data_IF_143595951810
#
_entry.id   IF_143595951810
#
_cell.length_a   1.000
_cell.length_b   1.000
_cell.length_c   1.000
_cell.angle_alpha   90.00
_cell.angle_beta   90.00
_cell.angle_gamma   90.00
#
_symmetry.space_group_name_H-M   'P 1'
#
loop_
_entity.id
_entity.type
_entity.pdbx_description
1 polymer ?
#
# COMPACT_ATOMS: atom_id res chain seq x y z
N UNK A 1 41.04 9.89 -22.70
CA UNK A 1 39.63 10.61 -22.37
C UNK A 1 38.47 10.32 -22.57
N UNK A 2 37.65 10.78 -21.30
CA UNK A 2 36.08 10.17 -21.08
C UNK A 2 35.68 10.58 -22.43
N UNK A 3 34.46 9.35 -23.17
CA UNK A 3 33.76 9.49 -24.18
C UNK A 3 32.36 11.29 -24.33
N UNK A 4 32.55 11.75 -24.58
CA UNK A 4 31.95 13.21 -24.51
C UNK A 4 30.04 12.13 -25.04
N UNK A 5 29.97 11.17 -25.78
CA UNK A 5 28.91 10.91 -26.16
C UNK A 5 28.55 9.46 -25.49
N UNK A 6 29.05 9.42 -24.53
CA UNK A 6 28.57 7.93 -23.78
C UNK A 6 27.21 8.20 -23.55
N UNK A 7 25.85 7.89 -23.28
CA UNK A 7 24.64 7.70 -23.00
C UNK A 7 25.02 7.80 -21.58
N UNK A 8 24.58 9.06 -21.34
CA UNK A 8 24.65 9.28 -20.16
C UNK A 8 23.17 8.78 -19.60
N UNK A 9 23.57 7.16 -18.96
CA UNK A 9 22.72 6.43 -18.29
C UNK A 9 21.99 6.50 -16.57
N UNK A 10 21.30 8.17 -17.10
CA UNK A 10 20.79 8.55 -15.65
C UNK A 10 19.85 7.72 -15.41
N UNK A 11 20.03 6.83 -14.35
CA UNK A 11 19.15 5.69 -13.89
C UNK A 11 18.14 6.02 -13.59
N UNK A 12 17.05 5.70 -14.68
CA UNK A 12 15.50 6.15 -14.44
C UNK A 12 15.09 5.86 -13.36
N UNK A 13 14.58 6.83 -12.67
CA UNK A 13 14.51 6.58 -11.45
C UNK A 13 13.20 5.37 -11.32
N UNK A 14 13.51 4.06 -10.45
CA UNK A 14 12.90 3.00 -10.23
C UNK A 14 11.77 3.18 -9.45
N UNK A 15 10.95 3.44 -9.38
CA UNK A 15 9.78 3.25 -8.17
C UNK A 15 9.57 2.07 -8.49
N UNK A 16 9.63 1.48 -6.69
CA UNK A 16 9.44 0.04 -6.49
C UNK A 16 7.96 0.21 -6.03
N UNK A 17 7.58 -1.37 -5.33
CA UNK A 17 6.21 -1.24 -4.74
C UNK A 17 6.69 -0.73 -3.06
N UNK A 18 7.59 -1.05 -2.87
CA UNK A 18 8.23 -0.69 -1.48
C UNK A 18 7.89 1.23 -1.35
N UNK A 19 8.27 1.61 -2.10
CA UNK A 19 8.39 3.75 -2.80
C UNK A 19 6.52 3.53 -2.61
N UNK A 20 5.86 2.93 -3.01
CA UNK A 20 4.22 3.27 -3.62
C UNK A 20 3.37 3.04 -2.08
N UNK A 21 3.79 1.90 -1.80
CA UNK A 21 2.71 0.91 -0.55
C UNK A 21 2.62 2.14 0.89
N UNK A 22 3.61 3.23 1.31
CA UNK A 22 4.02 3.87 2.35
C UNK A 22 2.56 4.91 1.76
N UNK A 23 2.01 5.19 0.11
CA UNK A 23 1.27 6.13 0.20
C UNK A 23 -0.07 5.68 -0.38
N UNK A 24 -0.35 4.04 -0.36
CA UNK A 24 -1.90 3.83 -0.45
C UNK A 24 -2.43 3.71 0.93
N UNK A 25 -3.14 5.13 1.00
CA UNK A 25 -3.63 5.32 2.17
C UNK A 25 -3.87 6.99 2.07
N UNK A 26 -5.20 7.39 2.77
CA UNK A 26 -5.93 8.47 2.26
C UNK A 26 -5.54 9.62 4.06
N UNK A 27 -4.92 8.52 4.83
CA UNK A 27 -4.51 9.23 5.68
C UNK A 27 -3.03 9.26 5.89
N UNK A 28 -2.18 10.16 6.30
CA UNK A 28 -0.59 10.30 6.60
C UNK A 28 0.21 9.35 5.31
N UNK A 29 1.41 8.90 5.69
CA UNK A 29 2.39 7.79 5.29
C UNK A 29 2.09 6.72 6.02
N UNK A 30 1.87 5.80 6.10
CA UNK A 30 1.88 4.39 6.41
C UNK A 30 3.81 4.27 6.79
N UNK A 31 4.31 4.06 7.71
CA UNK A 31 5.07 3.69 8.65
C UNK A 31 5.87 2.62 8.20
N UNK A 32 7.21 2.44 8.74
CA UNK A 32 7.57 0.95 8.34
C UNK A 32 6.74 -0.11 9.72
N UNK A 33 6.59 0.12 10.61
CA UNK A 33 5.80 -0.76 11.25
C UNK A 33 4.56 -1.03 10.89
N UNK A 34 3.54 -0.15 10.41
CA UNK A 34 2.42 -0.03 9.72
C UNK A 34 2.76 -1.40 8.57
N UNK A 35 3.72 -1.08 7.76
CA UNK A 35 3.70 -1.86 6.67
C UNK A 35 4.71 -3.47 6.80
N UNK A 36 4.95 -3.26 8.44
CA UNK A 36 5.88 -4.60 8.70
C UNK A 36 3.91 -5.31 9.16
N UNK A 37 3.25 -5.03 9.57
CA UNK A 37 2.17 -5.27 10.03
C UNK A 37 1.23 -5.48 9.07
N UNK A 38 1.25 -4.83 8.39
CA UNK A 38 0.68 -5.44 6.83
C UNK A 38 0.87 -6.65 5.92
N UNK A 39 2.25 -6.91 6.36
CA UNK A 39 2.60 -7.84 5.78
C UNK A 39 2.88 -8.86 6.31
N UNK A 40 2.50 -9.25 8.04
CA UNK A 40 1.77 -10.03 8.49
C UNK A 40 0.42 -10.92 8.55
N UNK A 41 -0.22 -9.81 7.92
CA UNK A 41 -1.62 -10.04 7.83
C UNK A 41 -2.07 -10.46 6.10
N UNK A 42 -1.02 -9.59 5.40
CA UNK A 42 -1.51 -9.73 3.32
C UNK A 42 0.02 -10.59 3.24
N UNK A 43 0.29 -11.47 3.35
CA UNK A 43 0.97 -12.33 1.99
C UNK A 43 1.48 -11.97 0.95
N UNK A 44 -0.04 -10.91 0.38
CA UNK A 44 0.91 -10.19 -1.00
C UNK A 44 -0.42 -8.79 -1.18
N UNK A 45 -0.05 -7.93 -2.09
CA UNK A 45 -0.30 -6.59 -2.30
C UNK A 45 -2.14 -7.65 -3.04
N UNK A 46 -2.28 -8.55 -3.43
CA UNK A 46 -3.37 -8.41 -3.82
C UNK A 46 -4.59 -9.05 -2.99
N UNK A 47 -3.80 -9.65 -1.27
CA UNK A 47 -4.60 -9.73 -0.37
C UNK A 47 -4.99 -8.38 0.27
N UNK A 48 -3.64 -7.74 0.18
CA UNK A 48 -4.27 -6.78 1.04
C UNK A 48 -5.66 -5.70 0.53
N UNK A 49 -5.36 -5.56 -1.03
CA UNK A 49 -6.56 -4.82 -1.63
C UNK A 49 -8.36 -5.44 -1.62
N UNK A 50 -7.75 -7.25 -1.49
CA UNK A 50 -9.00 -8.04 -1.23
C UNK A 50 -9.73 -7.75 0.25
N UNK A 51 -8.74 -7.46 1.11
CA UNK A 51 -9.13 -7.61 2.93
C UNK A 51 -9.90 -5.65 2.86
N UNK A 52 -8.89 -4.97 2.13
CA UNK A 52 -9.63 -3.35 1.99
C UNK A 52 -11.04 -3.74 1.57
N UNK A 53 -11.08 -3.84 0.12
CA UNK A 53 -12.69 -3.49 -0.48
C UNK A 53 -13.29 -5.03 0.35
N UNK A 54 -13.44 -6.09 0.89
CA UNK A 54 -14.14 -6.85 1.91
C UNK A 54 -14.31 -6.37 3.19
N UNK A 55 -13.88 -5.59 3.65
CA UNK A 55 -13.78 -4.61 5.01
C UNK A 55 -15.08 -3.46 4.78
N UNK A 56 -15.17 -3.43 3.91
CA UNK A 56 -16.70 -2.72 3.13
C UNK A 56 -17.94 -3.46 3.42
N UNK A 57 -17.74 -4.76 3.08
CA UNK A 57 -19.06 -5.56 3.07
C UNK A 57 -18.96 -6.77 4.19
N UNK A 58 -17.57 -7.21 4.75
CA UNK A 58 -17.71 -7.82 6.06
C UNK A 58 -16.75 -7.28 7.53
N UNK A 59 -17.12 -7.42 8.54
CA UNK A 59 -17.09 -6.98 9.80
C UNK A 59 -15.13 -7.71 10.31
N UNK A 60 -15.16 -8.64 9.43
CA UNK A 60 -13.99 -9.54 9.54
C UNK A 60 -12.32 -9.01 8.98
N UNK A 61 -12.80 -8.59 7.74
CA UNK A 61 -12.05 -8.02 6.86
C UNK A 61 -11.39 -6.12 7.29
N UNK A 62 -12.57 -5.65 8.53
CA UNK A 62 -12.38 -4.44 9.13
C UNK A 62 -11.42 -4.97 10.24
N UNK A 63 -11.68 -5.91 11.66
CA UNK A 63 -10.98 -6.43 12.49
C UNK A 63 -9.62 -6.86 12.01
N UNK A 64 -9.06 -7.19 11.24
CA UNK A 64 -7.69 -7.88 10.70
C UNK A 64 -7.39 -6.65 10.40
N UNK A 65 -7.81 -5.85 9.64
CA UNK A 65 -6.54 -4.25 9.22
C UNK A 65 -6.56 -3.55 10.76
N UNK A 66 -7.48 -3.08 11.37
CA UNK A 66 -7.91 -2.55 12.79
C UNK A 66 -7.07 -3.13 13.29
N UNK A 67 -6.88 -4.39 13.98
CA UNK A 67 -6.11 -4.98 14.12
C UNK A 67 -4.56 -4.61 14.05
N UNK A 68 -4.01 -4.55 12.86
CA UNK A 68 -2.59 -4.74 12.57
C UNK A 68 -2.31 -3.66 12.69
N UNK A 69 -3.17 -2.15 12.28
CA UNK A 69 -2.53 -0.78 12.60
C UNK A 69 -3.07 0.50 13.14
N UNK A 70 -4.13 -0.21 13.96
CA UNK A 70 -4.95 0.70 14.44
C UNK A 70 -6.09 1.08 13.55
N UNK A 71 -7.05 1.98 14.26
CA UNK A 71 -8.30 2.20 13.29
C UNK A 71 -8.26 3.26 12.16
N UNK A 72 -7.26 4.26 12.79
CA UNK A 72 -7.69 5.46 12.10
C UNK A 72 -7.04 5.46 10.32
N UNK A 73 -5.73 4.85 10.95
CA UNK A 73 -4.59 4.05 9.71
C UNK A 73 -5.64 2.92 8.97
N UNK A 74 -6.15 2.20 9.53
CA UNK A 74 -6.82 0.50 8.66
C UNK A 74 -7.76 1.57 8.06
N UNK A 75 -8.57 2.48 8.32
CA UNK A 75 -10.14 3.13 7.55
C UNK A 75 -9.23 4.28 6.27
N UNK A 76 -7.96 4.83 6.23
CA UNK A 76 -7.37 5.34 5.26
C UNK A 76 -6.88 4.21 4.32
N UNK A 77 -6.57 3.30 4.63
CA UNK A 77 -5.99 2.08 3.62
C UNK A 77 -7.29 2.33 2.89
N UNK A 78 -8.21 1.33 3.68
CA UNK A 78 -9.74 1.26 3.15
C UNK A 78 -9.95 2.26 2.13
N UNK A 79 -10.13 3.48 2.55
CA UNK A 79 -10.76 4.69 1.64
C UNK A 79 -9.82 4.54 0.48
N UNK A 80 -8.32 4.19 0.79
CA UNK A 80 -7.37 4.41 -0.82
C UNK A 80 -8.12 3.53 -1.38
N UNK A 81 -8.24 2.18 -1.09
CA UNK A 81 -8.36 1.24 -2.07
C UNK A 81 -10.05 1.13 -2.25
N UNK A 82 -10.91 1.41 -1.71
CA UNK A 82 -12.05 1.37 -2.12
C UNK A 82 -12.32 2.10 -2.81
N UNK A 83 -12.12 4.06 -2.81
CA UNK A 83 -12.59 4.45 -4.19
C UNK A 83 -12.10 4.64 -5.22
N UNK A 84 -10.81 3.95 -5.58
CA UNK A 84 -10.22 3.44 -6.47
C UNK A 84 -10.83 2.12 -7.32
N UNK A 85 -11.23 1.56 -6.71
CA UNK A 85 -12.36 0.00 -7.31
C UNK A 85 -13.55 -0.18 -7.12
N UNK A 86 -14.27 0.24 -8.16
CA UNK A 86 -16.00 -0.56 -8.14
C UNK A 86 -16.08 -1.32 -8.44
N UNK A 87 -16.52 -2.22 -7.50
CA UNK A 87 -17.18 -3.38 -7.00
C UNK A 87 -18.44 -3.71 -7.64
N UNK A 88 -18.47 -4.23 -9.15
CA UNK A 88 -19.76 -4.62 -9.79
C UNK A 88 -20.56 -6.15 -9.06
#
# INVERSE_FOLDING_TARGET
PPDPFAPNHLQQPKITIQHLLPYCTKRGVLNEADITNLAEVAGSLRELVAMALRGEVDALGRDVLEGAMGVEMAQGVREFWGEEWVVD
#
